data_IF_886954564232
#
_entry.id   IF_886954564232
#
_cell.length_a   1.000
_cell.length_b   1.000
_cell.length_c   1.000
_cell.angle_alpha   90.00
_cell.angle_beta   90.00
_cell.angle_gamma   90.00
#
_symmetry.space_group_name_H-M   'P 1'
#
loop_
_entity.id
_entity.type
_entity.pdbx_description
1 polymer ?
#
# COMPACT_ATOMS: atom_id res chain seq x y z
N UNK A 1 -2.63 47.89 6.22
CA UNK A 1 -1.93 47.66 5.60
C UNK A 1 -1.07 46.41 6.45
N UNK A 2 -1.91 45.15 5.35
CA UNK A 2 -1.11 44.04 5.67
C UNK A 2 -0.43 43.81 4.35
N UNK A 3 0.91 43.29 4.28
CA UNK A 3 1.52 42.51 3.46
C UNK A 3 1.01 41.07 3.63
N UNK A 4 0.59 40.89 2.22
CA UNK A 4 0.31 39.49 2.01
C UNK A 4 1.44 38.88 1.24
N UNK A 5 2.63 38.16 1.41
CA UNK A 5 3.64 38.15 0.92
C UNK A 5 3.30 36.61 0.08
N UNK A 6 3.19 36.54 -0.93
CA UNK A 6 3.16 35.32 -2.30
C UNK A 6 4.23 34.96 -2.09
N UNK A 7 4.43 33.44 -1.91
CA UNK A 7 5.76 32.80 -1.21
C UNK A 7 5.91 32.46 -2.73
N UNK A 8 6.22 33.14 -3.66
CA UNK A 8 7.11 32.69 -5.21
C UNK A 8 7.55 31.51 -4.80
N UNK A 9 7.04 30.10 -5.23
CA UNK A 9 8.20 29.06 -5.19
C UNK A 9 8.20 28.74 -6.82
N UNK A 10 10.07 29.60 -6.59
CA UNK A 10 10.24 29.76 -8.13
C UNK A 10 10.87 28.40 -8.04
N UNK A 11 10.83 26.84 -8.75
CA UNK A 11 11.44 26.01 -8.98
C UNK A 11 12.48 26.23 -10.35
N UNK A 12 13.64 26.26 -10.16
CA UNK A 12 14.47 26.53 -11.08
C UNK A 12 14.32 25.22 -11.72
N UNK A 13 13.98 25.55 -13.14
CA UNK A 13 13.89 23.95 -13.94
C UNK A 13 15.67 23.59 -13.82
N UNK A 14 15.77 22.34 -13.44
CA UNK A 14 17.01 21.57 -13.85
C UNK A 14 16.92 20.97 -15.05
N UNK A 15 18.36 21.28 -16.02
CA UNK A 15 18.59 20.21 -17.08
C UNK A 15 19.62 19.05 -16.59
N UNK A 16 18.75 18.15 -17.24
CA UNK A 16 19.56 16.55 -16.92
C UNK A 16 19.38 15.80 -18.46
N UNK A 17 20.26 15.09 -18.76
CA UNK A 17 20.76 14.11 -20.03
C UNK A 17 19.41 12.87 -20.06
N UNK A 18 19.43 12.23 -18.30
CA UNK A 18 18.84 11.60 -17.86
C UNK A 18 17.78 12.03 -16.82
N UNK A 19 16.55 11.30 -16.66
CA UNK A 19 15.50 11.60 -15.84
C UNK A 19 15.02 9.94 -15.47
N UNK A 20 15.52 9.55 -14.00
CA UNK A 20 14.11 8.76 -13.75
C UNK A 20 13.40 8.75 -12.41
N UNK A 21 12.43 9.10 -13.19
CA UNK A 21 10.74 8.92 -12.16
C UNK A 21 10.43 7.37 -11.82
N UNK A 22 10.66 7.55 -10.38
CA UNK A 22 10.31 6.52 -8.94
C UNK A 22 8.90 7.39 -8.09
N UNK A 23 8.39 7.94 -8.47
CA UNK A 23 7.19 8.96 -7.88
C UNK A 23 6.31 7.82 -6.95
N UNK A 24 6.08 6.97 -7.69
CA UNK A 24 4.90 5.31 -7.54
C UNK A 24 3.84 5.78 -8.29
N UNK A 25 2.78 5.24 -8.57
CA UNK A 25 1.67 5.10 -9.33
C UNK A 25 0.95 6.61 -9.27
N UNK A 26 0.90 7.85 -8.50
CA UNK A 26 0.33 8.73 -8.76
C UNK A 26 1.38 10.46 -9.21
N UNK A 27 2.86 9.16 -9.16
CA UNK A 27 3.68 10.51 -10.15
C UNK A 27 3.50 11.54 -11.17
N UNK A 28 4.09 12.65 -11.34
CA UNK A 28 3.73 13.71 -11.72
C UNK A 28 4.08 13.82 -13.01
N UNK A 29 5.22 12.61 -13.56
CA UNK A 29 5.88 12.91 -14.84
C UNK A 29 5.04 12.23 -16.05
N UNK A 30 4.26 11.65 -16.22
CA UNK A 30 3.42 10.24 -17.12
C UNK A 30 3.08 11.48 -17.75
N UNK A 31 2.28 12.22 -17.87
CA UNK A 31 2.00 12.78 -19.32
C UNK A 31 2.49 13.49 -20.21
N UNK A 32 4.02 13.77 -19.80
CA UNK A 32 4.85 14.88 -20.02
C UNK A 32 6.16 14.45 -20.12
N UNK A 33 6.71 13.06 -20.41
CA UNK A 33 7.00 12.44 -20.45
C UNK A 33 6.93 11.60 -21.61
N UNK A 34 6.01 11.33 -22.34
CA UNK A 34 4.94 10.79 -23.62
C UNK A 34 5.34 9.08 -23.13
N UNK A 35 5.22 9.14 -22.46
CA UNK A 35 4.18 8.08 -21.54
C UNK A 35 2.78 7.68 -22.01
N UNK A 36 2.35 6.34 -22.01
CA UNK A 36 1.22 6.08 -22.37
C UNK A 36 1.19 4.62 -21.40
N UNK A 37 -0.17 4.75 -20.43
CA UNK A 37 -0.29 3.61 -19.45
C UNK A 37 -1.79 2.82 -19.89
N UNK A 38 -1.86 1.31 -19.99
CA UNK A 38 -3.17 1.27 -20.04
C UNK A 38 -3.56 0.51 -18.44
N UNK A 39 -4.54 0.90 -18.59
CA UNK A 39 -5.66 0.59 -17.08
C UNK A 39 -6.39 -1.07 -17.39
N UNK A 40 -6.12 -1.91 -16.39
CA UNK A 40 -6.71 -3.33 -16.71
C UNK A 40 -7.55 -3.53 -15.93
N UNK A 41 -8.45 -3.37 -15.72
CA UNK A 41 -9.72 -3.61 -14.37
C UNK A 41 -9.54 -5.01 -14.42
N UNK A 42 -9.72 -5.99 -13.14
CA UNK A 42 -10.25 -7.27 -13.05
C UNK A 42 -11.17 -7.26 -12.25
N UNK A 43 -11.38 -8.21 -11.38
CA UNK A 43 -12.57 -8.46 -10.53
C UNK A 43 -12.55 -7.34 -9.80
N UNK A 44 -13.82 -6.42 -8.96
CA UNK A 44 -13.92 -5.61 -8.05
C UNK A 44 -13.24 -6.30 -6.39
N UNK A 45 -12.19 -5.39 -6.13
CA UNK A 45 -11.39 -6.02 -4.84
C UNK A 45 -10.93 -4.80 -3.93
N UNK A 46 -11.08 -5.07 -2.37
CA UNK A 46 -11.12 -4.01 -1.92
C UNK A 46 -9.84 -4.75 -0.36
N UNK A 47 -8.88 -3.93 -0.64
CA UNK A 47 -7.48 -4.40 0.46
C UNK A 47 -7.63 -3.66 1.52
N UNK A 48 -7.30 -4.30 2.29
CA UNK A 48 -7.44 -3.24 4.26
C UNK A 48 -5.64 -3.74 4.22
N UNK A 49 -5.11 -2.76 4.45
CA UNK A 49 -3.47 -2.91 5.81
C UNK A 49 -4.06 -2.84 7.14
N UNK A 50 -3.47 -3.00 7.95
CA UNK A 50 -3.09 -2.77 9.14
C UNK A 50 -1.64 -3.05 9.78
N UNK A 51 -1.32 -2.51 10.43
CA UNK A 51 0.19 -2.15 11.24
C UNK A 51 0.14 -1.78 12.58
N UNK A 52 -0.32 -2.89 13.58
CA UNK A 52 -0.31 -2.75 14.92
C UNK A 52 1.56 -2.95 15.85
N UNK A 53 1.60 -2.29 16.64
CA UNK A 53 2.81 -2.14 17.53
C UNK A 53 3.11 -3.01 17.93
N UNK A 54 4.72 -3.34 17.84
CA UNK A 54 5.03 -4.58 18.05
C UNK A 54 5.37 -4.35 19.42
N UNK A 55 5.24 -5.45 20.75
CA UNK A 55 5.78 -4.88 21.91
C UNK A 55 6.76 -6.61 22.27
N UNK A 56 7.93 -6.03 22.84
CA UNK A 56 8.76 -7.97 23.15
C UNK A 56 7.93 -8.23 24.37
N UNK A 57 8.34 -9.56 23.73
CA UNK A 57 7.03 -10.66 24.47
C UNK A 57 5.75 -11.16 23.85
N UNK A 58 5.29 -10.06 23.26
CA UNK A 58 3.95 -10.61 22.65
C UNK A 58 4.01 -10.99 21.21
N UNK A 59 3.44 -12.40 20.76
CA UNK A 59 3.70 -13.02 19.58
C UNK A 59 4.81 -13.35 18.55
N UNK A 60 5.61 -13.46 19.58
CA UNK A 60 7.08 -14.12 19.27
C UNK A 60 7.28 -15.43 18.60
N UNK A 61 6.12 -16.04 18.67
CA UNK A 61 5.69 -17.34 18.35
C UNK A 61 4.86 -17.37 17.21
N UNK A 62 4.07 -16.20 16.90
CA UNK A 62 3.40 -16.28 15.65
C UNK A 62 4.29 -16.07 14.13
N UNK A 63 3.95 -17.48 13.76
CA UNK A 63 4.70 -17.79 12.52
C UNK A 63 4.17 -16.75 11.54
N UNK A 64 4.74 -16.14 10.78
CA UNK A 64 4.25 -15.45 9.50
C UNK A 64 3.31 -16.09 8.45
N UNK A 65 2.53 -15.51 7.81
CA UNK A 65 1.47 -16.49 6.63
C UNK A 65 0.99 -15.73 5.35
N UNK A 66 0.69 -16.41 4.79
CA UNK A 66 0.32 -15.90 3.51
C UNK A 66 -0.90 -17.11 2.72
N UNK A 67 -2.07 -16.52 2.89
CA UNK A 67 -3.40 -17.65 3.12
C UNK A 67 -4.70 -16.98 1.56
N UNK A 68 -4.35 -17.69 1.03
CA UNK A 68 -5.73 -17.46 0.41
C UNK A 68 -6.87 -18.11 0.60
N UNK A 69 -8.14 -18.34 0.39
CA UNK A 69 -9.09 -18.65 0.44
C UNK A 69 -9.45 -19.87 -0.40
N UNK A 70 -8.90 -19.77 -1.83
CA UNK A 70 -9.20 -20.69 -2.55
C UNK A 70 -8.31 -22.43 -2.21
N UNK A 71 -7.18 -22.34 -1.50
CA UNK A 71 -6.41 -23.06 -0.68
C UNK A 71 -7.34 -23.34 0.51
N UNK A 72 -7.85 -22.74 1.19
CA UNK A 72 -8.18 -23.05 2.88
C UNK A 72 -9.57 -22.73 3.00
N UNK A 73 -9.97 -23.16 2.39
CA UNK A 73 -11.60 -23.28 2.59
C UNK A 73 -12.37 -23.27 3.82
N UNK A 74 -12.14 -24.17 4.61
CA UNK A 74 -12.79 -24.79 5.79
C UNK A 74 -12.28 -23.60 6.82
N UNK A 75 -10.96 -22.64 6.68
CA UNK A 75 -10.33 -21.72 7.66
C UNK A 75 -11.21 -20.55 7.19
N UNK A 76 -11.47 -20.49 6.21
CA UNK A 76 -12.12 -19.03 6.16
C UNK A 76 -13.22 -19.06 6.50
N UNK A 77 -14.29 -20.25 5.67
CA UNK A 77 -15.48 -20.35 6.66
C UNK A 77 -16.02 -20.87 8.04
N UNK A 78 -14.76 -20.91 8.22
CA UNK A 78 -14.92 -20.80 10.24
C UNK A 78 -14.71 -19.20 10.74
N UNK A 79 -13.64 -18.52 9.85
CA UNK A 79 -13.25 -17.43 9.71
C UNK A 79 -14.81 -16.16 10.00
N UNK A 80 -15.28 -16.34 8.97
CA UNK A 80 -16.79 -15.84 8.21
C UNK A 80 -18.21 -15.98 9.40
N UNK A 81 -17.73 -17.47 9.69
CA UNK A 81 -19.04 -17.75 10.85
C UNK A 81 -18.61 -16.79 12.17
N UNK A 82 -17.46 -16.59 12.35
CA UNK A 82 -17.15 -16.01 13.59
C UNK A 82 -17.14 -15.17 14.22
N UNK A 83 -16.32 -14.24 13.26
CA UNK A 83 -16.00 -12.63 13.23
C UNK A 83 -17.20 -11.81 12.04
N UNK A 84 -18.00 -12.58 11.24
CA UNK A 84 -18.43 -11.66 10.06
C UNK A 84 -17.33 -11.52 9.01
N UNK A 85 -16.07 -11.61 8.95
CA UNK A 85 -15.03 -11.63 8.18
C UNK A 85 -15.01 -12.04 6.85
N UNK A 86 -15.38 -11.82 5.86
CA UNK A 86 -15.48 -12.69 4.79
C UNK A 86 -14.30 -12.26 3.76
N UNK A 87 -12.93 -12.78 4.02
CA UNK A 87 -11.78 -12.69 2.99
C UNK A 87 -10.81 -13.39 2.10
N UNK A 88 -11.08 -12.54 1.13
CA UNK A 88 -10.40 -13.52 -0.10
C UNK A 88 -8.91 -14.25 0.36
N UNK A 89 -8.24 -13.80 0.95
CA UNK A 89 -6.47 -13.74 1.74
C UNK A 89 -6.44 -12.55 2.56
N UNK A 90 -5.59 -13.49 3.35
CA UNK A 90 -4.91 -12.41 4.25
C UNK A 90 -3.30 -13.23 4.30
N UNK A 91 -2.68 -11.87 4.73
CA UNK A 91 -0.90 -12.00 4.88
C UNK A 91 -0.56 -11.62 6.57
N UNK A 92 0.29 -11.96 6.95
CA UNK A 92 0.52 -11.55 8.08
C UNK A 92 2.18 -11.67 7.92
N UNK A 93 3.25 -10.17 8.23
CA UNK A 93 4.13 -10.27 8.36
C UNK A 93 4.92 -9.56 9.46
N UNK A 94 6.07 -10.51 9.73
CA UNK A 94 6.37 -9.49 11.45
C UNK A 94 7.54 -8.71 10.78
N UNK A 95 6.98 -7.54 10.74
CA UNK A 95 8.20 -6.39 10.95
C UNK A 95 9.21 -5.84 12.20
N UNK A 96 10.39 -5.13 11.94
CA UNK A 96 11.01 -4.81 13.09
C UNK A 96 10.31 -4.29 14.48
N UNK A 97 9.44 -3.19 13.40
CA UNK A 97 8.37 -2.26 14.68
C UNK A 97 7.60 -2.18 14.47
N UNK A 98 6.23 -3.14 13.51
CA UNK A 98 5.55 -3.37 13.38
C UNK A 98 4.44 -5.16 12.78
N UNK A 99 3.84 -5.37 13.28
CA UNK A 99 2.90 -6.53 13.01
C UNK A 99 2.23 -5.93 11.88
N UNK A 100 2.53 -6.18 10.51
CA UNK A 100 1.98 -6.20 9.01
C UNK A 100 0.83 -7.06 8.62
#
# INVERSE_FOLDING_TARGET
PGASGDVESGTAAVVCDILVEAGGPGGLAWPHAGFSFDVVGTAEAIGLVANFERKPGHGEDLKEFSWARQFNQELFTRLERETGANLENIVYLRGEEAHY
#
